data_IF_788186185108
#
_entry.id   IF_788186185108
#
_cell.length_a   1.000
_cell.length_b   1.000
_cell.length_c   1.000
_cell.angle_alpha   90.00
_cell.angle_beta   90.00
_cell.angle_gamma   90.00
#
_symmetry.space_group_name_H-M   'P 1'
#
loop_
_entity.id
_entity.type
_entity.pdbx_description
1 polymer ?
#
# COMPACT_ATOMS: atom_id res chain seq x y z
N UNK A 1 11.09 -11.58 3.46
CA UNK A 1 11.82 -11.33 4.57
C UNK A 1 11.42 -12.89 5.76
N UNK A 2 12.34 -13.22 5.63
CA UNK A 2 12.36 -14.66 7.14
C UNK A 2 12.04 -14.01 8.56
N UNK A 3 10.93 -15.01 9.05
CA UNK A 3 10.47 -14.65 10.49
C UNK A 3 11.17 -14.35 11.57
N UNK A 4 12.46 -15.13 11.51
CA UNK A 4 13.51 -14.84 12.78
C UNK A 4 14.17 -13.36 12.67
N UNK A 5 14.05 -12.70 11.46
CA UNK A 5 14.79 -11.50 11.18
C UNK A 5 14.02 -10.50 12.07
N UNK A 6 15.13 -9.76 12.63
CA UNK A 6 15.14 -8.72 13.85
C UNK A 6 14.81 -7.41 12.77
N UNK A 7 13.91 -6.20 13.71
CA UNK A 7 13.86 -4.97 13.04
C UNK A 7 15.77 -4.27 12.76
N UNK A 8 16.28 -4.82 14.28
CA UNK A 8 17.53 -4.20 14.44
C UNK A 8 18.45 -5.16 12.83
N UNK A 9 18.56 -6.37 12.69
CA UNK A 9 19.05 -6.82 11.16
C UNK A 9 18.64 -5.52 10.04
N UNK A 10 17.70 -5.63 9.95
CA UNK A 10 17.13 -4.97 8.67
C UNK A 10 17.75 -3.83 8.80
N UNK A 11 17.96 -2.97 9.72
CA UNK A 11 18.32 -1.62 10.34
C UNK A 11 20.14 -1.88 9.51
N UNK A 12 20.82 -2.71 10.65
CA UNK A 12 22.05 -3.29 10.23
C UNK A 12 22.57 -3.06 8.79
N UNK A 13 21.62 -4.12 7.98
CA UNK A 13 21.97 -4.36 6.57
C UNK A 13 21.74 -3.24 5.43
N UNK A 14 20.55 -2.60 5.89
CA UNK A 14 20.64 -1.13 5.29
C UNK A 14 21.38 -0.25 5.31
N UNK A 15 22.05 0.00 7.08
CA UNK A 15 22.83 0.56 7.16
C UNK A 15 24.46 0.77 6.19
N UNK A 16 24.56 -1.13 6.58
CA UNK A 16 26.30 -1.15 6.14
C UNK A 16 25.65 -1.35 4.71
N UNK A 17 24.43 -1.34 3.72
CA UNK A 17 24.41 -1.24 1.99
C UNK A 17 24.65 0.16 1.90
N UNK A 18 23.59 0.64 2.23
CA UNK A 18 23.44 2.24 2.38
C UNK A 18 24.68 3.53 2.34
N UNK A 19 25.73 2.76 3.12
CA UNK A 19 26.72 3.40 3.73
C UNK A 19 26.57 4.98 4.42
N UNK A 20 24.99 4.61 5.20
CA UNK A 20 24.62 5.48 5.84
C UNK A 20 24.60 5.12 7.62
N UNK A 21 24.34 5.78 8.71
CA UNK A 21 24.54 5.80 9.77
C UNK A 21 23.26 4.90 10.66
N UNK A 22 22.85 4.40 11.34
CA UNK A 22 22.00 3.73 11.71
C UNK A 22 21.19 4.84 11.76
N UNK A 23 21.02 5.84 12.61
CA UNK A 23 20.31 6.79 13.13
C UNK A 23 19.40 7.18 12.04
N UNK A 24 19.86 7.37 10.59
CA UNK A 24 18.70 7.89 9.76
C UNK A 24 18.22 6.60 9.18
N UNK A 25 17.69 5.76 9.74
CA UNK A 25 17.03 4.29 9.54
C UNK A 25 16.17 4.13 9.96
N UNK A 26 14.51 3.87 9.77
CA UNK A 26 13.49 3.82 10.58
C UNK A 26 13.20 2.19 9.99
N UNK A 27 12.45 1.74 10.49
CA UNK A 27 11.64 0.81 9.86
C UNK A 27 10.27 0.93 10.46
N UNK A 28 8.89 0.31 9.65
CA UNK A 28 8.19 -0.15 10.25
C UNK A 28 7.82 -1.34 11.04
N UNK A 29 6.64 -2.01 11.50
CA UNK A 29 6.21 -3.15 12.15
C UNK A 29 6.45 -4.03 10.98
N UNK A 30 6.79 -5.35 11.01
CA UNK A 30 6.48 -6.45 9.94
C UNK A 30 5.02 -6.79 9.82
N UNK A 31 4.88 -7.19 8.59
CA UNK A 31 3.79 -7.22 8.40
C UNK A 31 3.62 -8.59 7.24
N UNK A 32 3.05 -9.81 7.84
CA UNK A 32 3.21 -11.26 7.28
C UNK A 32 2.26 -11.13 5.55
N UNK A 33 2.94 -11.30 4.89
CA UNK A 33 2.14 -11.82 3.50
C UNK A 33 1.62 -12.96 3.33
N UNK A 34 1.09 -13.21 2.39
CA UNK A 34 0.50 -14.56 1.63
C UNK A 34 1.64 -15.17 1.15
N UNK A 35 1.59 -16.17 1.59
CA UNK A 35 3.01 -17.46 2.11
C UNK A 35 3.58 -17.21 2.74
N UNK A 36 3.53 -16.46 3.78
CA UNK A 36 4.53 -17.04 5.33
C UNK A 36 5.80 -16.24 5.34
N UNK A 37 6.36 -15.33 4.20
CA UNK A 37 6.85 -14.18 3.86
C UNK A 37 6.12 -12.51 4.73
N UNK A 38 7.78 -12.42 5.72
CA UNK A 38 7.15 -11.07 6.39
C UNK A 38 7.50 -10.09 5.36
N UNK A 39 6.91 -9.02 5.21
CA UNK A 39 7.51 -7.59 4.87
C UNK A 39 7.41 -6.15 5.50
N UNK A 40 8.13 -5.70 5.20
CA UNK A 40 8.33 -4.18 6.30
C UNK A 40 9.10 -2.79 5.41
N UNK A 41 8.12 -1.77 5.71
CA UNK A 41 8.66 -0.40 5.36
C UNK A 41 10.09 0.15 6.04
N UNK A 42 10.98 0.74 4.73
CA UNK A 42 11.90 1.06 5.78
C UNK A 42 12.06 2.79 5.08
N UNK A 43 12.33 3.50 6.08
CA UNK A 43 13.16 5.05 5.42
C UNK A 43 14.57 5.09 5.58
N UNK A 44 15.17 5.82 4.97
CA UNK A 44 16.12 6.11 4.70
C UNK A 44 16.58 7.31 3.85
N UNK A 45 18.02 7.68 3.76
CA UNK A 45 18.48 8.95 3.30
C UNK A 45 18.42 8.57 1.17
N UNK A 46 18.13 9.33 0.68
CA UNK A 46 17.56 9.09 -0.72
C UNK A 46 18.72 8.36 -1.52
N UNK A 47 20.02 9.00 -1.11
CA UNK A 47 21.07 7.92 -1.99
C UNK A 47 21.37 6.66 -1.60
N UNK A 48 21.22 6.14 -0.12
CA UNK A 48 21.05 4.70 0.29
C UNK A 48 19.66 4.24 -0.74
N UNK A 49 18.41 4.44 -0.55
CA UNK A 49 17.40 3.94 -1.29
C UNK A 49 17.36 3.81 -2.64
N UNK A 50 18.19 4.50 -3.74
CA UNK A 50 18.38 4.73 -4.48
C UNK A 50 19.41 3.29 -5.25
N UNK A 51 20.59 3.38 -3.87
CA UNK A 51 21.37 2.28 -4.27
C UNK A 51 20.58 0.81 -3.57
N UNK A 52 19.71 0.68 -2.95
CA UNK A 52 18.80 -0.65 -2.41
C UNK A 52 18.64 -0.80 -3.91
N UNK A 53 17.35 0.32 -4.11
CA UNK A 53 16.59 -0.31 -5.34
C UNK A 53 17.17 -0.49 -6.37
N UNK A 54 18.23 -0.07 -6.71
CA UNK A 54 19.59 -0.21 -7.99
C UNK A 54 20.11 -1.61 -7.70
N UNK A 55 20.13 -2.29 -7.09
CA UNK A 55 20.26 -3.67 -6.42
C UNK A 55 18.96 -4.59 -6.22
N UNK A 56 18.05 -4.09 -5.96
CA UNK A 56 16.66 -4.61 -6.20
C UNK A 56 16.82 -5.63 -4.44
N UNK A 57 17.64 -6.23 -4.11
CA UNK A 57 17.81 -7.26 -3.13
C UNK A 57 18.55 -7.04 -2.20
N UNK A 58 18.11 -7.17 -0.76
CA UNK A 58 18.97 -6.86 0.49
C UNK A 58 19.42 -8.48 1.41
N UNK A 59 20.56 -8.32 1.61
CA UNK A 59 20.65 -9.88 2.28
C UNK A 59 20.40 -9.51 3.87
N UNK A 60 19.71 -10.45 4.55
CA UNK A 60 19.56 -10.42 6.01
C UNK A 60 19.78 -12.26 6.24
N UNK A 61 20.77 -11.83 6.83
CA UNK A 61 21.60 -12.87 7.15
C UNK A 61 21.52 -14.41 6.53
N UNK A 62 20.88 -15.11 6.37
CA UNK A 62 20.86 -16.41 5.33
C UNK A 62 20.00 -16.14 4.15
N UNK A 63 18.98 -14.96 4.44
CA UNK A 63 17.95 -14.82 3.73
C UNK A 63 18.10 -13.27 2.65
N UNK A 64 17.36 -13.47 1.38
CA UNK A 64 17.69 -12.17 1.04
C UNK A 64 16.08 -11.34 0.89
N UNK A 65 15.95 -10.50 0.80
CA UNK A 65 14.47 -9.90 1.09
C UNK A 65 14.48 -8.86 -0.22
N UNK A 66 13.65 -9.12 -1.29
CA UNK A 66 13.07 -7.84 -2.56
C UNK A 66 13.34 -6.27 -1.77
N UNK A 67 13.80 -5.38 -2.63
CA UNK A 67 13.37 -4.10 -2.23
C UNK A 67 12.72 -3.23 -3.44
N UNK A 68 11.85 -2.45 -2.72
CA UNK A 68 10.84 -1.87 -3.96
C UNK A 68 10.69 -0.54 -3.42
N UNK A 69 10.56 0.43 -4.45
CA UNK A 69 10.26 1.87 -4.25
C UNK A 69 8.61 1.80 -3.57
N UNK A 70 8.49 2.14 -2.83
CA UNK A 70 6.98 3.05 -2.27
C UNK A 70 6.63 4.03 -3.07
N UNK A 71 5.53 3.90 -3.58
CA UNK A 71 5.11 5.35 -4.30
C UNK A 71 4.64 6.21 -3.53
N UNK A 72 5.08 7.55 -3.58
CA UNK A 72 4.96 8.73 -2.80
C UNK A 72 3.35 8.83 -2.66
N UNK A 73 2.99 8.44 -1.23
CA UNK A 73 1.65 8.83 -0.79
C UNK A 73 1.24 10.19 -1.12
N UNK A 74 -0.07 10.14 -1.48
CA UNK A 74 -1.01 11.95 -1.72
C UNK A 74 -0.92 12.52 -0.51
N UNK A 75 -1.14 13.41 -0.96
CA UNK A 75 -1.80 14.08 0.02
C UNK A 75 -3.16 14.24 0.52
N UNK A 76 -3.29 13.18 1.77
CA UNK A 76 -5.14 13.39 2.40
C UNK A 76 -5.33 13.81 3.11
N UNK A 77 -6.49 14.82 3.16
CA UNK A 77 -6.87 15.58 4.78
C UNK A 77 -7.46 14.69 5.30
N UNK A 78 -7.12 14.74 6.49
CA UNK A 78 -7.60 13.75 8.06
C UNK A 78 -9.07 14.31 8.44
N UNK A 79 -9.31 15.54 7.88
CA UNK A 79 -10.62 16.31 8.33
C UNK A 79 -11.84 15.68 7.47
N UNK A 80 -11.69 15.59 6.01
CA UNK A 80 -12.76 15.59 5.36
C UNK A 80 -12.54 14.54 4.59
N UNK A 81 -10.87 13.92 4.26
CA UNK A 81 -10.43 12.56 3.80
C UNK A 81 -10.48 12.43 2.50
N UNK A 82 -10.65 14.07 1.50
CA UNK A 82 -10.40 14.14 0.24
C UNK A 82 -9.00 14.19 0.00
N UNK A 83 -8.34 14.27 -1.14
CA UNK A 83 -6.92 14.30 -1.64
C UNK A 83 -6.58 15.31 -2.09
N UNK A 84 -5.17 16.10 -2.51
CA UNK A 84 -4.87 16.73 -2.46
C UNK A 84 -4.55 18.13 -1.86
N UNK A 85 -4.64 18.42 -0.17
CA UNK A 85 -4.11 19.25 0.60
C UNK A 85 -4.26 18.63 1.99
N UNK A 86 -4.08 19.35 2.63
CA UNK A 86 -4.09 19.06 4.48
C UNK A 86 -5.25 19.44 5.43
N UNK A 87 -5.14 19.35 6.45
CA UNK A 87 -6.09 19.82 7.67
C UNK A 87 -5.92 20.83 7.92
N UNK A 88 -5.37 21.65 8.00
CA UNK A 88 -4.79 22.93 8.28
C UNK A 88 -5.14 24.21 6.70
N UNK A 89 -5.18 23.03 5.47
CA UNK A 89 -6.13 24.01 4.11
C UNK A 89 -7.39 23.60 3.83
N UNK A 90 -7.64 22.69 4.76
CA UNK A 90 -9.61 22.02 4.18
C UNK A 90 -10.40 23.14 4.03
N UNK A 91 -11.04 23.46 3.39
CA UNK A 91 -12.09 24.24 3.17
C UNK A 91 -13.75 23.37 3.55
N UNK A 92 -13.36 22.43 3.46
CA UNK A 92 -14.82 21.41 3.31
C UNK A 92 -15.57 21.72 4.83
N UNK A 93 -16.79 21.53 4.55
CA UNK A 93 -17.85 21.68 5.82
C UNK A 93 -17.88 20.63 6.85
N UNK A 94 -17.92 19.73 5.95
CA UNK A 94 -18.58 18.15 6.43
C UNK A 94 -16.70 17.76 6.82
N UNK A 95 -17.06 17.49 8.59
CA UNK A 95 -16.12 16.88 9.58
C UNK A 95 -15.93 15.35 8.71
N UNK A 96 -15.06 14.34 8.68
CA UNK A 96 -15.44 12.94 8.50
C UNK A 96 -13.84 11.81 9.61
N UNK A 97 -13.23 12.91 10.33
CA UNK A 97 -11.88 12.78 11.06
C UNK A 97 -12.10 11.62 11.72
N UNK A 98 -13.19 10.83 12.24
CA UNK A 98 -13.34 10.00 13.20
C UNK A 98 -14.08 8.73 12.13
N UNK A 99 -14.36 8.97 10.37
CA UNK A 99 -15.16 7.97 9.95
C UNK A 99 -13.65 6.83 9.64
N UNK A 100 -13.77 5.41 9.08
CA UNK A 100 -13.31 4.70 9.07
C UNK A 100 -12.85 4.94 7.23
N UNK A 101 -11.45 5.37 6.79
CA UNK A 101 -11.13 5.46 5.22
C UNK A 101 -11.10 4.34 4.30
N UNK A 102 -11.74 3.03 5.11
CA UNK A 102 -11.76 1.87 4.13
C UNK A 102 -12.98 2.04 3.74
N UNK A 103 -14.12 1.78 4.37
CA UNK A 103 -15.40 1.68 4.05
C UNK A 103 -16.59 2.93 4.49
N UNK A 104 -15.95 3.78 4.49
CA UNK A 104 -16.63 5.40 4.98
C UNK A 104 -17.76 5.19 6.20
N UNK A 105 -17.51 4.88 6.77
CA UNK A 105 -18.77 4.78 8.42
C UNK A 105 -17.66 4.90 9.24
N UNK A 106 -18.06 5.75 10.19
CA UNK A 106 -17.92 6.06 11.35
C UNK A 106 -17.57 4.65 12.54
N UNK A 107 -17.40 4.95 13.89
CA UNK A 107 -17.51 3.86 14.68
C UNK A 107 -16.25 2.65 14.95
N UNK A 108 -15.31 2.94 13.59
CA UNK A 108 -13.79 2.22 13.67
C UNK A 108 -12.87 2.62 13.40
N UNK A 109 -11.91 1.77 13.46
CA UNK A 109 -10.92 2.60 11.60
C UNK A 109 -10.09 1.34 11.06
N UNK A 110 -9.77 2.08 10.27
CA UNK A 110 -9.03 1.23 8.91
C UNK A 110 -8.41 -0.28 9.53
N UNK A 111 -7.42 -0.29 10.28
CA UNK A 111 -6.77 -1.01 10.79
C UNK A 111 -7.46 -2.66 11.14
N UNK A 112 -8.85 -2.37 11.81
CA UNK A 112 -9.97 -3.65 12.09
C UNK A 112 -11.25 -3.43 11.26
N UNK A 113 -10.57 -2.69 10.14
CA UNK A 113 -11.85 -2.97 8.76
C UNK A 113 -12.23 -3.81 8.11
N UNK A 114 -13.00 -4.92 8.04
CA UNK A 114 -13.45 -6.29 7.00
C UNK A 114 -14.84 -5.55 5.89
N UNK A 115 -15.10 -4.34 6.21
CA UNK A 115 -16.12 -3.98 5.30
C UNK A 115 -15.28 -3.82 4.08
N UNK A 116 -16.20 -3.90 2.69
CA UNK A 116 -15.63 -3.54 1.27
C UNK A 116 -15.04 -2.35 0.81
N UNK A 117 -14.69 -1.92 0.20
CA UNK A 117 -13.62 -0.68 0.42
C UNK A 117 -15.13 0.21 -0.43
N UNK A 118 -14.93 1.53 0.20
CA UNK A 118 -16.23 2.59 -0.04
C UNK A 118 -15.46 4.08 0.11
N UNK A 119 -15.20 4.77 -0.56
CA UNK A 119 -14.72 6.04 -0.67
C UNK A 119 -15.93 7.46 -0.56
N UNK A 120 -15.85 8.00 1.10
CA UNK A 120 -17.16 8.99 1.33
C UNK A 120 -17.36 10.04 0.56
N UNK A 121 -15.90 10.31 0.05
CA UNK A 121 -15.69 11.44 -0.36
C UNK A 121 -16.38 11.76 -2.24
N UNK A 122 -15.97 10.32 -2.83
CA UNK A 122 -16.31 10.11 -4.10
C UNK A 122 -18.05 9.75 -4.06
N UNK A 123 -18.35 9.03 -3.16
CA UNK A 123 -19.53 8.33 -2.67
C UNK A 123 -20.71 10.02 -3.03
N UNK A 124 -20.30 10.75 -2.18
CA UNK A 124 -20.63 12.05 -1.70
C UNK A 124 -20.93 12.57 -3.20
N UNK A 125 -20.60 12.65 -3.79
CA UNK A 125 -20.11 13.63 -5.19
C UNK A 125 -20.94 12.26 -6.33
N UNK A 126 -21.44 11.37 -6.22
CA UNK A 126 -22.27 10.94 -6.91
C UNK A 126 -21.08 9.71 -8.04
N UNK A 127 -19.84 10.15 -7.68
CA UNK A 127 -18.72 9.32 -8.55
C UNK A 127 -18.60 7.69 -8.53
N UNK A 128 -17.44 6.89 -8.83
CA UNK A 128 -17.34 5.70 -8.79
C UNK A 128 -16.97 5.59 -7.49
N UNK A 129 -17.22 5.10 -6.50
CA UNK A 129 -16.72 4.83 -5.10
C UNK A 129 -16.08 3.44 -4.38
N UNK A 130 -16.31 2.76 -5.12
CA UNK A 130 -15.81 1.02 -4.88
C UNK A 130 -13.97 1.20 -4.53
N UNK A 131 -13.89 2.06 -3.73
CA UNK A 131 -12.29 2.74 -3.69
C UNK A 131 -12.14 2.85 -1.87
N UNK A 132 -10.74 2.72 -1.98
CA UNK A 132 -10.22 3.56 -0.03
C UNK A 132 -10.40 4.76 -0.54
N UNK A 133 -10.62 5.59 0.55
CA UNK A 133 -10.75 7.09 0.73
C UNK A 133 -8.94 7.56 0.39
N UNK A 134 -8.43 8.21 0.00
CA UNK A 134 -7.03 8.35 -0.48
C UNK A 134 -6.26 7.45 -1.57
N UNK A 135 -7.09 6.29 -2.11
CA UNK A 135 -6.38 5.99 -2.99
C UNK A 135 -6.02 6.37 -4.53
N UNK A 136 -5.50 5.74 -5.19
CA UNK A 136 -5.21 6.51 -6.66
C UNK A 136 -6.20 6.43 -7.46
N UNK A 137 -7.18 6.08 -7.48
CA UNK A 137 -9.09 6.36 -8.32
C UNK A 137 -9.45 7.46 -7.68
N UNK A 138 -9.07 8.13 -6.36
CA UNK A 138 -10.01 9.01 -5.65
C UNK A 138 -9.48 10.68 -6.25
N UNK A 139 -10.28 11.44 -6.99
CA UNK A 139 -10.30 12.42 -7.63
C UNK A 139 -10.01 13.70 -6.78
N UNK A 140 -8.88 14.27 -7.01
CA UNK A 140 -8.85 15.72 -5.87
C UNK A 140 -9.58 16.46 -5.80
N UNK A 141 -9.83 16.92 -4.70
CA UNK A 141 -11.12 17.64 -3.96
C UNK A 141 -10.93 18.93 -2.74
N UNK A 142 -11.67 19.61 -2.60
CA UNK A 142 -11.49 20.66 -1.49
C UNK A 142 -10.36 21.35 -1.49
N UNK A 143 -9.28 21.45 -2.24
CA UNK A 143 -7.86 22.58 -2.18
C UNK A 143 -8.42 23.67 -2.74
N UNK A 144 -7.59 24.23 -1.96
CA UNK A 144 -6.81 25.94 -2.76
C UNK A 144 -6.59 25.65 -3.98
N UNK A 145 -7.90 26.33 -4.72
CA UNK A 145 -7.19 26.38 -5.92
C UNK A 145 -8.21 25.33 -6.95
N UNK A 146 -9.22 24.55 -7.12
CA UNK A 146 -9.74 23.69 -7.77
C UNK A 146 -11.23 24.20 -8.44
N UNK A 147 -11.04 24.65 -9.27
CA UNK A 147 -12.58 24.76 -10.29
C UNK A 147 -12.84 23.32 -10.73
N UNK A 148 -14.08 22.90 -10.37
CA UNK A 148 -14.56 22.00 -11.24
C UNK A 148 -14.41 22.23 -12.36
N UNK A 149 -13.17 21.39 -13.36
CA UNK A 149 -13.92 21.21 -14.60
C UNK A 149 -15.02 20.34 -15.07
N UNK A 150 -16.16 20.82 -15.96
CA UNK A 150 -17.78 19.93 -16.18
C UNK A 150 -17.67 18.90 -17.37
N UNK A 151 -16.08 18.48 -17.30
CA UNK A 151 -15.75 17.09 -17.83
C UNK A 151 -15.88 15.85 -17.49
N UNK A 152 -15.80 15.36 -16.21
CA UNK A 152 -15.91 14.27 -15.74
C UNK A 152 -16.79 13.81 -15.36
N UNK A 153 -17.80 14.06 -16.47
CA UNK A 153 -19.00 13.11 -16.05
C UNK A 153 -18.96 11.96 -17.51
N UNK A 154 -18.91 10.66 -17.01
CA UNK A 154 -19.23 8.90 -17.37
C UNK A 154 -18.04 8.36 -18.36
N UNK A 155 -17.71 7.63 -18.16
CA UNK A 155 -18.06 6.15 -18.19
C UNK A 155 -17.29 5.16 -17.64
N UNK A 156 -18.06 4.06 -17.53
CA UNK A 156 -17.94 2.60 -17.46
C UNK A 156 -17.16 1.54 -16.43
N UNK A 157 -17.86 0.97 -15.47
CA UNK A 157 -17.12 0.16 -14.91
C UNK A 157 -16.62 -1.25 -15.78
N UNK A 158 -15.60 -1.62 -15.37
CA UNK A 158 -15.06 -2.91 -14.74
C UNK A 158 -13.75 -2.99 -14.46
N UNK A 159 -13.57 -2.55 -13.53
CA UNK A 159 -11.76 -2.50 -13.07
C UNK A 159 -11.88 -2.81 -11.34
N UNK A 160 -11.83 -4.33 -11.61
CA UNK A 160 -11.31 -5.02 -9.83
C UNK A 160 -9.85 -3.89 -9.60
N UNK A 161 -10.38 -2.74 -8.69
CA UNK A 161 -9.59 -2.08 -8.15
C UNK A 161 -8.64 -2.75 -6.99
N UNK A 162 -7.56 -3.48 -7.46
CA UNK A 162 -6.39 -3.78 -6.30
C UNK A 162 -5.98 -2.13 -5.44
N UNK A 163 -6.47 -1.92 -4.94
CA UNK A 163 -6.62 -1.13 -3.24
C UNK A 163 -5.63 -0.62 -3.42
N UNK A 164 -4.77 0.11 -3.38
CA UNK A 164 -3.32 0.77 -3.44
C UNK A 164 -2.55 -0.25 -2.60
N UNK A 165 -2.07 -1.45 -3.33
CA UNK A 165 -1.80 -2.12 -2.46
C UNK A 165 -0.99 -2.26 -1.18
N UNK A 166 -1.31 -2.98 -0.27
CA UNK A 166 -0.50 -3.25 0.98
C UNK A 166 0.17 -4.80 0.53
N UNK A 167 0.56 -5.06 -0.87
CA UNK A 167 1.00 -5.86 -1.50
C UNK A 167 0.90 -7.31 -1.51
N UNK A 168 -0.47 -7.41 -2.29
CA UNK A 168 -1.22 -9.08 -2.45
C UNK A 168 -1.57 -9.03 -4.14
N UNK A 169 -0.68 -9.44 -4.83
CA UNK A 169 -1.26 -10.14 -5.89
C UNK A 169 -2.61 -10.81 -6.13
N UNK A 170 -3.52 -11.07 -7.00
CA UNK A 170 -3.88 -11.88 -7.15
C UNK A 170 -3.84 -12.84 -8.53
N UNK A 171 -4.26 -14.29 -8.57
CA UNK A 171 -3.76 -14.79 -9.49
C UNK A 171 -4.51 -14.96 -10.79
N UNK A 172 -3.63 -15.58 -11.22
CA UNK A 172 -3.91 -16.15 -12.67
C UNK A 172 -4.18 -17.49 -12.58
N UNK A 173 -5.16 -18.11 -13.16
CA UNK A 173 -5.21 -19.50 -13.56
C UNK A 173 -4.84 -20.38 -14.52
N UNK A 174 -3.71 -20.97 -14.52
CA UNK A 174 -3.65 -22.21 -15.13
C UNK A 174 -3.43 -23.46 -15.17
N UNK A 175 -4.02 -24.74 -15.94
CA UNK A 175 -4.11 -25.91 -15.16
C UNK A 175 -2.86 -26.81 -14.49
N UNK A 176 -3.30 -27.39 -13.66
CA UNK A 176 -2.37 -28.64 -13.39
C UNK A 176 -2.61 -29.95 -14.58
N UNK A 177 -1.63 -29.86 -15.02
CA UNK A 177 -1.51 -31.21 -15.72
C UNK A 177 -0.98 -32.35 -14.49
N UNK A 178 -1.82 -33.58 -14.74
CA UNK A 178 -1.15 -34.90 -13.56
C UNK A 178 0.30 -35.35 -13.83
N UNK A 179 0.65 -35.88 -12.39
CA UNK A 179 2.29 -36.74 -12.47
C UNK A 179 1.58 -37.94 -12.62
N UNK A 180 1.98 -38.75 -13.69
CA UNK A 180 2.62 -40.19 -14.31
C UNK A 180 2.89 -40.49 -13.19
N UNK A 181 2.82 -42.58 -12.99
CA UNK A 181 2.40 -42.98 -12.29
C UNK A 181 3.90 -43.88 -12.26
N UNK A 182 5.28 -43.67 -11.49
CA UNK A 182 6.15 -44.88 -11.55
C UNK A 182 5.91 -45.80 -10.66
N UNK A 183 5.75 -47.20 -11.24
CA UNK A 183 5.14 -48.47 -10.46
C UNK A 183 6.56 -49.58 -10.80
N UNK A 184 7.04 -49.92 -10.17
CA UNK A 184 8.11 -50.56 -9.28
C UNK A 184 8.58 -52.14 -10.61
N UNK A 185 9.85 -51.93 -11.05
CA UNK A 185 10.73 -53.47 -11.47
C UNK A 185 11.06 -54.30 -10.22
N UNK A 186 10.26 -55.33 -9.88
CA UNK A 186 10.39 -56.51 -9.49
C UNK A 186 10.57 -57.64 -10.57
N UNK A 187 11.14 -58.38 -10.64
CA UNK A 187 11.82 -59.13 -11.86
C UNK A 187 13.32 -59.64 -12.00
#
# INVERSE_FOLDING_TARGET
>A
IDQSVTSEEVIAAVASRGQVPIVDIRTGPFRLGRGGVNTVWGQCPLQCTNRLISEGRVRLGWSSAGVVALTKRRLQCFRCLAVGHTRANCQSLTDRSTWCFQCGSDGHRAAGCRLPPKCPVCASRGLVSGHRAGAPECIPFNGRGQTLNSGDTQTNAEGTSVGADRGAPTPVDEPVDEPVSMEVVDG
#
